data_IF_913917084875
#
_entry.id   IF_913917084875
#
_cell.length_a   1.000
_cell.length_b   1.000
_cell.length_c   1.000
_cell.angle_alpha   90.00
_cell.angle_beta   90.00
_cell.angle_gamma   90.00
#
_symmetry.space_group_name_H-M   'P 1'
#
loop_
_entity.id
_entity.type
_entity.pdbx_description
1 polymer ?
#
# COMPACT_ATOMS: atom_id res chain seq x y z
N UNK A 1 -11.48 -7.72 -10.50
CA UNK A 1 -9.75 -7.79 -10.69
C UNK A 1 -9.31 -7.36 -9.77
N UNK A 2 -8.80 -7.93 -8.25
CA UNK A 2 -8.07 -7.06 -7.17
C UNK A 2 -7.57 -8.30 -6.30
N UNK A 3 -6.10 -8.78 -6.75
CA UNK A 3 -5.66 -9.89 -6.18
C UNK A 3 -4.44 -9.70 -6.50
N UNK A 4 -3.68 -9.01 -7.53
CA UNK A 4 -2.32 -9.06 -7.26
C UNK A 4 -1.33 -8.09 -6.57
N UNK A 5 -1.72 -7.44 -5.58
CA UNK A 5 -1.18 -6.16 -4.75
C UNK A 5 -0.53 -7.09 -3.61
N UNK A 6 -0.46 -7.92 -3.10
CA UNK A 6 -0.62 -8.28 -2.02
C UNK A 6 0.77 -9.49 -2.16
N UNK A 7 1.36 -10.17 -3.03
CA UNK A 7 2.44 -10.85 -2.69
C UNK A 7 4.03 -10.67 -2.90
N UNK A 8 4.03 -9.61 -3.55
CA UNK A 8 5.27 -8.71 -3.22
C UNK A 8 5.90 -8.14 -1.70
N UNK A 9 5.34 -7.99 -1.03
CA UNK A 9 5.67 -7.87 0.24
C UNK A 9 6.30 -9.15 0.98
N UNK A 10 5.71 -10.00 0.47
CA UNK A 10 6.23 -11.19 2.03
C UNK A 10 8.34 -11.77 1.38
N UNK A 11 8.08 -11.70 -0.01
CA UNK A 11 9.52 -11.96 -0.27
C UNK A 11 10.73 -11.37 0.24
N UNK A 12 10.14 -10.06 0.87
CA UNK A 12 11.67 -9.31 0.96
C UNK A 12 12.45 -9.59 2.55
N UNK A 13 11.43 -10.61 3.30
CA UNK A 13 12.01 -10.88 4.91
C UNK A 13 12.83 -11.72 4.59
N UNK A 14 12.73 -13.10 3.71
CA UNK A 14 13.45 -13.99 3.57
C UNK A 14 15.00 -14.17 3.55
N UNK A 15 15.47 -13.26 2.78
CA UNK A 15 16.88 -12.90 2.93
C UNK A 15 17.52 -11.99 3.83
N UNK A 16 16.99 -12.19 4.72
CA UNK A 16 17.82 -11.43 5.97
C UNK A 16 19.12 -12.05 6.27
N UNK A 17 20.27 -11.74 5.80
CA UNK A 17 21.76 -12.34 6.58
C UNK A 17 21.35 -11.75 8.06
N UNK A 18 20.87 -11.49 8.34
CA UNK A 18 20.64 -11.09 10.09
C UNK A 18 20.40 -12.07 10.97
N UNK A 19 19.55 -13.54 10.37
CA UNK A 19 19.50 -14.87 10.83
C UNK A 19 21.16 -15.58 11.72
N UNK A 20 21.99 -14.62 10.52
CA UNK A 20 23.77 -15.65 11.44
C UNK A 20 24.22 -14.54 12.58
N UNK A 21 23.43 -13.58 11.90
CA UNK A 21 23.69 -12.50 13.41
C UNK A 21 22.81 -11.99 14.83
N UNK A 22 21.87 -13.16 14.59
CA UNK A 22 20.85 -13.57 15.23
C UNK A 22 21.01 -15.03 16.26
N UNK A 23 22.31 -15.43 15.08
CA UNK A 23 22.14 -16.82 15.50
C UNK A 23 23.99 -16.88 15.74
N UNK A 24 24.02 -16.05 17.00
CA UNK A 24 25.85 -16.22 17.83
C UNK A 24 25.70 -16.96 18.73
N UNK A 25 26.56 -18.18 18.65
CA UNK A 25 27.12 -19.38 19.28
C UNK A 25 26.49 -19.20 21.33
N UNK A 26 25.61 -19.63 21.84
CA UNK A 26 25.69 -19.60 22.94
C UNK A 26 24.89 -18.45 23.47
N UNK A 27 23.91 -17.43 23.53
CA UNK A 27 23.59 -16.45 24.65
C UNK A 27 23.25 -16.99 26.14
N UNK A 28 24.51 -16.73 26.67
CA UNK A 28 24.40 -17.31 28.20
C UNK A 28 23.50 -16.58 28.77
N UNK A 29 23.01 -15.43 28.28
CA UNK A 29 21.89 -14.21 28.62
C UNK A 29 20.89 -14.44 28.50
N UNK A 30 19.44 -14.90 28.70
CA UNK A 30 18.22 -14.55 28.41
C UNK A 30 17.78 -13.59 28.23
N UNK A 31 18.48 -12.56 29.41
CA UNK A 31 18.38 -10.95 29.27
C UNK A 31 18.43 -10.30 28.12
N UNK A 32 19.36 -10.44 26.75
CA UNK A 32 19.83 -9.83 26.04
C UNK A 32 19.02 -10.03 24.81
N UNK A 33 18.16 -11.72 24.18
CA UNK A 33 17.10 -11.67 23.55
C UNK A 33 15.70 -11.10 23.95
N UNK A 34 15.68 -10.83 25.69
CA UNK A 34 14.46 -10.27 25.54
C UNK A 34 14.46 -8.90 25.32
N UNK A 35 15.52 -7.85 25.56
CA UNK A 35 16.26 -6.60 25.25
C UNK A 35 15.78 -6.73 23.67
N UNK A 36 16.22 -7.19 22.87
CA UNK A 36 16.17 -7.02 21.23
C UNK A 36 14.69 -7.60 20.72
N UNK A 37 13.89 -8.14 21.36
CA UNK A 37 12.84 -8.70 20.94
C UNK A 37 11.66 -7.26 21.81
N UNK A 38 11.91 -6.75 22.93
CA UNK A 38 11.39 -5.41 23.19
C UNK A 38 11.81 -4.47 22.40
N UNK A 39 12.81 -4.08 22.00
CA UNK A 39 13.22 -3.28 20.79
C UNK A 39 12.56 -3.25 20.14
N UNK A 40 12.39 -4.14 19.35
CA UNK A 40 11.34 -4.62 18.10
C UNK A 40 10.10 -4.75 18.23
N UNK A 41 9.32 -4.41 19.24
CA UNK A 41 7.80 -3.98 19.58
C UNK A 41 8.00 -2.76 19.65
N UNK A 42 9.25 -1.97 20.77
CA UNK A 42 9.03 -0.61 20.36
C UNK A 42 9.08 0.16 19.54
N UNK A 43 9.80 -0.03 18.71
CA UNK A 43 10.06 0.22 17.27
C UNK A 43 8.66 -0.02 16.04
N UNK A 44 7.70 -1.12 15.98
CA UNK A 44 6.64 -1.38 15.95
C UNK A 44 5.51 -0.40 16.54
N UNK A 45 5.53 -0.26 17.63
CA UNK A 45 4.55 0.96 18.80
C UNK A 45 4.94 2.18 18.24
N UNK A 46 5.91 2.62 17.78
CA UNK A 46 6.41 3.98 17.29
C UNK A 46 6.29 3.97 15.96
N UNK A 47 5.85 3.03 14.89
CA UNK A 47 5.90 3.14 13.50
C UNK A 47 4.08 3.43 13.04
N UNK A 48 3.54 2.55 14.34
CA UNK A 48 1.84 2.47 14.60
C UNK A 48 1.70 3.73 14.86
N UNK A 49 2.15 4.43 15.86
CA UNK A 49 1.22 5.35 16.70
C UNK A 49 2.20 6.65 15.38
N UNK A 50 3.01 6.56 14.57
CA UNK A 50 3.17 7.99 13.67
C UNK A 50 2.24 7.43 12.88
N UNK A 51 1.87 6.49 11.94
CA UNK A 51 1.13 6.09 11.39
C UNK A 51 -0.10 6.22 11.36
N UNK A 52 -0.46 5.99 12.00
CA UNK A 52 -2.12 6.21 12.73
C UNK A 52 -2.39 7.40 12.90
N UNK A 53 -1.60 8.41 13.84
CA UNK A 53 -1.37 9.83 13.57
C UNK A 53 -1.59 10.72 12.34
N UNK A 54 -0.81 10.40 11.29
CA UNK A 54 -0.53 10.95 9.97
C UNK A 54 -1.78 10.61 9.37
N UNK A 55 -2.16 9.17 9.13
CA UNK A 55 -3.68 8.68 9.03
C UNK A 55 -4.32 8.97 8.50
N UNK A 56 -5.11 9.62 10.54
CA UNK A 56 -6.01 10.20 10.78
C UNK A 56 -5.69 11.70 10.57
N UNK A 57 -5.15 12.45 11.25
CA UNK A 57 -4.58 13.63 9.86
C UNK A 57 -5.10 14.11 9.00
N UNK A 58 -4.71 12.67 7.65
CA UNK A 58 -4.90 13.20 6.20
C UNK A 58 -6.44 12.89 5.84
N UNK A 59 -7.27 11.80 6.46
CA UNK A 59 -8.47 11.85 6.66
C UNK A 59 -9.31 12.75 7.39
N UNK A 60 -8.55 13.56 8.34
CA UNK A 60 -9.86 14.39 9.64
C UNK A 60 -9.53 15.58 8.60
N UNK A 61 -8.27 16.21 8.06
CA UNK A 61 -8.02 17.32 7.49
C UNK A 61 -8.77 17.35 5.89
N UNK A 62 -8.85 16.48 4.83
CA UNK A 62 -9.58 16.30 4.17
C UNK A 62 -11.14 16.01 4.17
N UNK A 63 -11.59 15.93 5.17
CA UNK A 63 -13.34 16.04 5.69
C UNK A 63 -13.00 17.07 5.99
N UNK A 64 -12.08 17.73 6.70
CA UNK A 64 -12.52 19.03 7.33
C UNK A 64 -12.14 20.27 6.17
N UNK A 65 -11.54 20.39 5.28
CA UNK A 65 -11.23 20.72 3.89
C UNK A 65 -12.64 20.35 3.27
N UNK A 66 -13.57 19.41 3.18
CA UNK A 66 -14.69 19.13 2.56
C UNK A 66 -15.79 19.83 2.64
N UNK A 67 -15.90 19.85 4.07
CA UNK A 67 -17.00 20.43 4.64
C UNK A 67 -16.88 21.99 5.00
N UNK A 68 -16.00 22.71 5.40
CA UNK A 68 -15.36 24.08 4.59
C UNK A 68 -15.73 24.36 3.65
N UNK A 69 -15.01 23.82 2.64
CA UNK A 69 -15.32 24.04 1.25
C UNK A 69 -16.57 23.31 1.02
N UNK A 70 -17.77 23.87 1.08
CA UNK A 70 -18.76 23.54 0.73
C UNK A 70 -19.49 23.79 -0.73
N UNK A 71 -18.40 23.66 -1.55
CA UNK A 71 -18.63 23.64 -3.33
C UNK A 71 -17.36 23.36 -3.69
N UNK A 72 -16.91 22.25 -3.94
CA UNK A 72 -16.57 21.42 -5.14
C UNK A 72 -16.47 20.35 -5.09
N UNK A 73 -17.55 19.89 -5.61
CA UNK A 73 -17.75 18.43 -6.24
C UNK A 73 -16.94 18.28 -6.93
N UNK A 74 -16.10 16.55 -6.35
CA UNK A 74 -14.94 16.18 -7.00
C UNK A 74 -15.35 15.45 -8.16
N UNK A 75 -15.75 15.99 -9.17
CA UNK A 75 -16.65 15.33 -10.56
C UNK A 75 -16.84 16.38 -11.68
N UNK A 76 -16.14 17.53 -11.39
CA UNK A 76 -15.87 18.07 -12.57
C UNK A 76 -14.01 18.14 -12.93
N UNK A 77 -14.20 16.56 -13.47
CA UNK A 77 -13.69 16.15 -14.44
C UNK A 77 -13.85 17.32 -15.59
N UNK A 78 -13.49 18.29 -16.21
CA UNK A 78 -13.40 19.28 -17.22
C UNK A 78 -14.13 18.05 -18.16
N UNK A 79 -15.38 18.30 -18.80
CA UNK A 79 -16.11 17.44 -19.77
C UNK A 79 -15.26 17.63 -20.98
N UNK A 80 -14.41 18.49 -20.94
CA UNK A 80 -13.81 18.56 -22.11
C UNK A 80 -12.31 17.90 -22.20
N UNK A 81 -11.79 16.59 -21.42
CA UNK A 81 -11.13 15.73 -21.00
C UNK A 81 -12.01 14.55 -21.25
N UNK A 82 -13.32 14.35 -22.11
CA UNK A 82 -13.87 13.25 -22.16
C UNK A 82 -13.21 13.02 -23.42
N UNK A 83 -12.25 12.10 -23.67
CA UNK A 83 -11.98 11.02 -24.73
C UNK A 83 -13.10 10.79 -24.91
N UNK A 84 -13.82 11.43 -26.32
CA UNK A 84 -15.04 10.60 -27.28
C UNK A 84 -14.28 9.73 -28.21
N UNK A 85 -14.44 8.27 -26.86
CA UNK A 85 -13.69 6.93 -27.63
C UNK A 85 -14.05 6.26 -28.91
N UNK A 86 -14.36 6.75 -29.78
CA UNK A 86 -14.89 6.47 -30.96
C UNK A 86 -14.53 4.59 -31.62
N UNK A 87 -15.59 4.31 -31.16
CA UNK A 87 -15.22 2.66 -30.81
C UNK A 87 -15.32 2.37 -32.88
N UNK A 88 -14.01 2.31 -33.23
CA UNK A 88 -13.76 1.71 -34.70
C UNK A 88 -14.02 0.55 -34.87
N UNK A 89 -15.01 -0.63 -35.38
CA UNK A 89 -15.13 -2.01 -35.33
C UNK A 89 -14.15 -1.88 -36.51
N UNK A 90 -12.70 -2.52 -36.70
CA UNK A 90 -11.75 -2.74 -37.78
C UNK A 90 -12.46 -4.35 -38.01
N UNK A 91 -12.93 -4.22 -38.99
CA UNK A 91 -13.13 -5.64 -39.97
C UNK A 91 -12.08 -6.43 -40.55
N UNK A 92 -11.78 -6.90 -39.53
CA UNK A 92 -10.39 -8.25 -39.95
C UNK A 92 -10.74 -8.96 -41.15
N UNK A 93 -10.12 -8.66 -42.22
CA UNK A 93 -10.63 -9.34 -43.44
C UNK A 93 -10.74 -10.96 -43.57
N UNK A 94 -10.41 -11.38 -42.63
CA UNK A 94 -10.31 -12.82 -42.66
C UNK A 94 -10.64 -13.41 -41.30
N UNK A 95 -11.67 -12.99 -40.45
CA UNK A 95 -12.32 -13.59 -39.67
C UNK A 95 -13.32 -14.62 -40.43
N UNK A 96 -13.30 -15.93 -40.41
CA UNK A 96 -14.52 -16.92 -40.80
C UNK A 96 -15.63 -17.04 -39.67
N UNK A 97 -16.47 -16.63 -40.35
CA UNK A 97 -18.12 -16.53 -39.71
C UNK A 97 -18.62 -17.73 -39.74
N UNK A 98 -18.23 -18.04 -38.02
CA UNK A 98 -18.87 -19.00 -37.24
C UNK A 98 -20.32 -19.02 -36.89
N UNK A 99 -20.82 -19.74 -37.74
CA UNK A 99 -22.05 -19.65 -37.95
C UNK A 99 -23.01 -20.94 -37.15
#
# INVERSE_FOLDING_TARGET
MTQAFFHGFRARFAASPLGNAFAPRKPRNPLLRVAFGLLGVALLLVLLVVGLVVGTLMIGFALLRRLLGRSARPGAIKRDDAFDAEYRVVRKGDQPLLR
#
